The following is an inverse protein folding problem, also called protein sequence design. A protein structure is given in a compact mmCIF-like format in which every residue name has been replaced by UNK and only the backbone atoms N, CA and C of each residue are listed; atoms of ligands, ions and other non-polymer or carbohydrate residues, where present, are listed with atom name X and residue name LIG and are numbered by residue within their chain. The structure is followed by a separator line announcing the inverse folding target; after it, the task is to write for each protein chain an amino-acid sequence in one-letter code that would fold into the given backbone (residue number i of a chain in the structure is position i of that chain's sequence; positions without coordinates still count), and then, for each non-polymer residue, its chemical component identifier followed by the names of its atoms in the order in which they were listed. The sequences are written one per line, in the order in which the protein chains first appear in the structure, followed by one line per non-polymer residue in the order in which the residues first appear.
data_IF_331843710965
#
_entry.id   IF_331843710965
#
_cell.length_a   1.000
_cell.length_b   1.000
_cell.length_c   1.000
_cell.angle_alpha   90.00
_cell.angle_beta   90.00
_cell.angle_gamma   90.00
#
_symmetry.space_group_name_H-M   'P 1'
#
loop_
_entity.id
_entity.type
_entity.pdbx_description
1 polymer ?
#
# COMPACT_ATOMS: atom_id res chain seq x y z
N UNK A 1 -17.87 4.79 -0.33
CA UNK A 1 -18.05 3.53 -0.24
C UNK A 1 -18.77 3.63 1.01
N UNK A 2 -19.76 3.04 1.07
CA UNK A 2 -20.75 2.91 2.57
C UNK A 2 -20.00 1.91 3.60
N UNK A 3 -20.50 1.70 4.92
CA UNK A 3 -19.64 1.07 5.91
C UNK A 3 -20.29 -0.37 5.20
N UNK A 4 -19.02 -1.21 5.13
CA UNK A 4 -19.35 -2.91 5.11
C UNK A 4 -19.65 -3.44 6.16
N UNK A 5 -20.63 -4.27 6.88
CA UNK A 5 -20.48 -5.19 8.40
C UNK A 5 -20.76 -4.51 9.01
N UNK A 6 -20.92 -4.83 10.41
CA UNK A 6 -20.75 -4.19 11.74
C UNK A 6 -20.10 -4.12 12.48
N UNK A 7 -18.92 -4.81 12.07
CA UNK A 7 -17.92 -4.54 13.18
C UNK A 7 -16.16 -4.38 12.56
N UNK A 8 -16.38 -4.98 11.01
CA UNK A 8 -14.96 -5.38 10.38
C UNK A 8 -14.55 -4.01 9.38
N UNK A 9 -14.94 -3.41 8.77
CA UNK A 9 -14.99 -2.20 8.04
C UNK A 9 -15.11 -0.92 8.51
N UNK A 10 -14.66 0.02 8.58
CA UNK A 10 -14.78 1.02 9.36
C UNK A 10 -15.12 2.52 8.32
N UNK A 11 -16.18 3.23 8.71
CA UNK A 11 -16.30 4.79 7.96
C UNK A 11 -14.84 4.97 7.82
N UNK A 12 -15.00 4.77 6.29
CA UNK A 12 -13.64 5.60 5.74
C UNK A 12 -14.07 7.20 5.54
N UNK A 13 -13.30 8.24 5.55
CA UNK A 13 -12.90 9.65 5.38
C UNK A 13 -13.26 10.30 4.12
N UNK A 14 -14.14 11.33 3.95
CA UNK A 14 -14.32 11.77 3.00
C UNK A 14 -13.30 12.01 1.56
N UNK A 15 -12.34 11.70 2.21
CA UNK A 15 -11.22 11.67 0.93
C UNK A 15 -9.77 10.61 1.18
N UNK A 16 -10.24 9.72 0.58
CA UNK A 16 -8.81 8.19 1.10
C UNK A 16 -7.65 8.67 0.22
N UNK A 17 -7.98 9.75 -1.05
CA UNK A 17 -6.91 9.64 -2.03
C UNK A 17 -6.10 11.27 -1.56
N UNK A 18 -6.66 12.09 -0.33
CA UNK A 18 -5.62 12.90 -0.17
C UNK A 18 -4.37 12.21 1.52
N UNK A 19 -5.06 11.22 2.12
CA UNK A 19 -3.82 10.18 2.50
C UNK A 19 -3.58 10.71 3.95
N UNK A 20 -4.50 11.76 4.68
CA UNK A 20 -4.61 13.00 5.76
C UNK A 20 -5.01 12.11 6.70
N UNK A 21 -4.04 11.64 7.81
CA UNK A 21 -4.66 10.92 9.06
C UNK A 21 -4.65 9.46 9.35
N UNK A 22 -3.66 9.06 8.47
CA UNK A 22 -3.84 7.44 8.19
C UNK A 22 -3.72 6.49 9.23
N UNK A 23 -3.41 5.58 10.35
CA UNK A 23 -3.24 4.74 10.53
C UNK A 23 -2.93 3.61 9.69
N UNK A 24 -2.08 2.77 10.02
CA UNK A 24 -1.57 1.42 9.65
C UNK A 24 -3.14 0.22 8.99
N UNK A 25 -4.11 0.17 10.16
CA UNK A 25 -5.27 -0.50 10.16
C UNK A 25 -6.17 0.51 8.66
N UNK A 26 -6.18 1.52 8.46
CA UNK A 26 -6.82 2.12 7.55
C UNK A 26 -6.21 1.74 6.21
N UNK A 27 -5.44 1.22 5.86
CA UNK A 27 -4.45 0.50 4.67
C UNK A 27 -5.23 -0.63 4.76
N UNK A 28 -5.43 -1.70 5.22
CA UNK A 28 -6.33 -2.52 5.90
C UNK A 28 -7.13 -2.54 5.11
N UNK A 29 -8.28 -1.26 5.54
CA UNK A 29 -9.65 -1.20 5.14
C UNK A 29 -9.59 -1.01 3.40
N UNK A 30 -8.69 -0.01 3.38
CA UNK A 30 -8.37 0.08 2.03
C UNK A 30 -8.49 -0.88 1.02
N UNK A 31 -7.25 -1.98 1.24
CA UNK A 31 -7.07 -3.32 0.31
C UNK A 31 -8.36 -4.34 0.98
N UNK A 32 -9.02 -4.38 2.14
CA UNK A 32 -10.38 -5.18 1.64
C UNK A 32 -11.23 -4.84 0.86
N UNK A 33 -11.41 -3.57 0.73
CA UNK A 33 -12.42 -2.96 -0.39
C UNK A 33 -12.06 -2.35 -1.67
N UNK A 34 -11.17 -2.23 -1.92
CA UNK A 34 -10.32 -1.83 -3.04
C UNK A 34 -10.53 -2.26 -4.67
N UNK A 35 -10.90 -3.76 -4.73
CA UNK A 35 -11.14 -4.36 -5.58
C UNK A 35 -12.81 -3.50 -6.34
N UNK A 36 -14.09 -3.25 -5.72
CA UNK A 36 -14.90 -3.01 -6.49
C UNK A 36 -14.73 -1.29 -6.73
N UNK A 37 -14.04 -0.85 -5.60
CA UNK A 37 -13.52 1.10 -5.75
C UNK A 37 -12.96 0.94 -7.38
N UNK A 38 -12.51 0.06 -8.23
CA UNK A 38 -11.46 -0.12 -9.19
C UNK A 38 -12.58 -0.11 -10.43
N UNK A 39 -13.43 -1.68 -10.02
CA UNK A 39 -14.40 -1.67 -11.13
C UNK A 39 -14.52 -0.98 -12.50
N UNK A 40 -14.50 -0.80 -13.43
CA UNK A 40 -15.06 -0.03 -14.07
C UNK A 40 -14.57 1.90 -13.98
N UNK A 41 -13.45 2.06 -13.42
CA UNK A 41 -13.08 3.25 -12.80
C UNK A 41 -11.81 2.77 -14.52
N UNK A 42 -10.74 2.53 -14.63
CA UNK A 42 -10.23 2.68 -15.64
C UNK A 42 -10.31 2.22 -16.74
N UNK A 43 -9.90 2.93 -18.28
CA UNK A 43 -10.18 2.15 -19.72
C UNK A 43 -9.62 0.42 -19.33
N UNK A 44 -10.14 -0.48 -20.21
CA UNK A 44 -10.16 -1.88 -20.38
C UNK A 44 -8.86 -2.11 -19.86
N UNK A 45 -8.43 -1.68 -21.16
CA UNK A 45 -6.54 -2.57 -21.40
C UNK A 45 -5.65 -1.97 -19.68
N UNK A 46 -6.13 -0.70 -18.73
CA UNK A 46 -5.34 -0.88 -17.81
C UNK A 46 -5.93 -1.68 -16.88
N UNK A 47 -7.31 -1.28 -16.69
CA UNK A 47 -8.19 -1.89 -15.59
C UNK A 47 -7.78 -3.50 -15.48
N UNK A 48 -7.86 -4.31 -16.20
CA UNK A 48 -7.15 -5.35 -15.91
C UNK A 48 -5.95 -5.34 -15.04
N UNK A 49 -4.64 -4.77 -15.43
CA UNK A 49 -3.13 -5.12 -15.06
C UNK A 49 -3.52 -4.22 -13.42
N UNK A 50 -4.31 -3.21 -13.02
CA UNK A 50 -4.77 -2.29 -12.26
C UNK A 50 -5.26 -3.83 -11.01
N UNK A 51 -6.66 -4.25 -11.76
CA UNK A 51 -7.35 -5.33 -10.70
C UNK A 51 -6.74 -6.64 -10.74
N UNK A 52 -5.53 -6.73 -10.98
CA UNK A 52 -4.62 -8.26 -10.98
C UNK A 52 -3.86 -7.79 -9.82
N UNK A 53 -3.03 -6.54 -9.86
CA UNK A 53 -2.17 -5.94 -9.40
C UNK A 53 -2.96 -5.54 -7.55
N UNK A 54 -3.78 -5.31 -7.57
CA UNK A 54 -5.13 -5.19 -6.26
C UNK A 54 -5.15 -5.80 -5.62
N UNK A 55 -5.23 -7.67 -6.65
CA UNK A 55 -5.61 -8.88 -5.99
C UNK A 55 -4.61 -9.62 -5.11
N UNK A 56 -3.35 -9.33 -6.18
CA UNK A 56 -1.99 -9.85 -5.35
C UNK A 56 -1.59 -9.21 -4.45
N UNK A 57 -1.92 -7.83 -3.98
CA UNK A 57 -1.87 -7.32 -2.88
C UNK A 57 -2.50 -7.79 -1.67
N UNK A 58 -3.80 -7.74 -2.09
CA UNK A 58 -4.94 -8.56 -1.45
C UNK A 58 -4.76 -9.61 -0.95
N UNK A 59 -4.12 -10.58 -1.78
CA UNK A 59 -4.05 -12.02 -1.30
C UNK A 59 -2.44 -12.16 -0.90
N UNK A 60 -1.46 -11.40 -0.98
CA UNK A 60 -0.04 -11.55 -0.60
C UNK A 60 -0.69 -11.42 1.59
N UNK A 61 -1.16 -9.98 1.16
CA UNK A 61 -1.53 -9.10 2.89
C UNK A 61 -2.23 -9.74 3.48
N UNK A 62 -2.71 -11.10 3.07
CA UNK A 62 -4.10 -11.76 3.85
C UNK A 62 -3.27 -12.87 4.40
N UNK A 63 -2.11 -13.32 3.56
CA UNK A 63 -1.40 -14.68 3.58
C UNK A 63 -0.47 -14.09 4.91
N UNK A 64 0.73 -13.09 4.61
CA UNK A 64 1.49 -12.54 5.50
C UNK A 64 1.15 -12.01 7.09
N UNK A 65 -0.30 -12.14 7.22
CA UNK A 65 -1.19 -11.63 7.91
C UNK A 65 -1.83 -12.72 8.81
N UNK A 66 -1.23 -13.72 8.59
CA UNK A 66 -2.23 -15.23 9.21
C UNK A 66 -1.20 -15.44 10.61
N UNK A 67 -2.37 -15.13 11.86
CA UNK A 67 -1.34 -15.10 13.21
C UNK A 67 -1.17 -16.98 13.64
N UNK A 68 -0.93 -17.78 11.90
CA UNK A 68 -0.32 -19.39 12.57
C UNK A 68 0.00 -19.50 10.99
N UNK A 69 1.12 -19.67 10.94
CA UNK A 69 1.74 -20.68 9.49
C UNK A 69 2.14 -22.25 9.49
N UNK A 70 1.04 -22.55 8.48
CA UNK A 70 2.29 -23.99 8.76
C UNK A 70 2.49 -24.12 6.91
N UNK A 71 3.71 -25.38 6.65
CA UNK A 71 4.48 -25.40 5.35
C UNK A 71 3.08 -25.04 4.26
N UNK A 72 2.27 -25.34 4.04
CA UNK A 72 1.36 -25.11 2.76
C UNK A 72 1.08 -23.59 2.85
N UNK A 73 0.83 -23.25 4.35
CA UNK A 73 0.79 -21.26 3.93
C UNK A 73 1.39 -20.43 3.80
N UNK A 74 2.86 -21.14 3.99
CA UNK A 74 4.30 -20.43 3.55
C UNK A 74 4.41 -20.65 2.58
N UNK A 75 4.22 -21.63 1.99
CA UNK A 75 4.58 -22.03 0.07
C UNK A 75 3.92 -21.25 -0.44
N UNK A 76 1.94 -20.89 0.16
CA UNK A 76 1.17 -20.15 -0.50
C UNK A 76 1.73 -19.14 -0.57
N UNK A 77 2.53 -18.37 0.94
CA UNK A 77 2.83 -16.63 0.87
C UNK A 77 4.09 -16.56 0.36
N UNK A 78 4.81 -17.43 0.13
CA UNK A 78 6.09 -17.56 -0.94
C UNK A 78 5.57 -17.53 -2.81
N UNK A 79 4.56 -17.65 -2.65
CA UNK A 79 3.80 -18.25 -4.15
C UNK A 79 3.48 -16.95 -4.59
N UNK A 80 2.55 -16.20 -3.51
CA UNK A 80 2.04 -15.00 -3.83
C UNK A 80 3.01 -13.97 -3.63
N UNK A 81 4.19 -13.98 -2.94
CA UNK A 81 5.03 -12.64 -3.27
C UNK A 81 6.14 -12.70 -4.78
N UNK A 82 5.98 -14.14 -5.28
CA UNK A 82 6.36 -14.04 -6.76
C UNK A 82 5.47 -13.76 -7.69
N UNK A 83 4.15 -13.41 -7.53
CA UNK A 83 3.14 -13.25 -8.36
C UNK A 83 2.73 -11.66 -8.27
N UNK A 84 3.21 -11.43 -6.57
CA UNK A 84 2.94 -9.53 -6.44
C UNK A 84 4.30 -9.14 -6.82
N UNK A 85 5.44 -9.66 -6.85
CA UNK A 85 6.37 -9.18 -8.06
C UNK A 85 6.42 -9.07 -9.34
N UNK A 86 5.60 -10.06 -9.87
CA UNK A 86 5.27 -10.48 -11.29
C UNK A 86 4.05 -8.80 -11.89
N UNK A 87 3.22 -8.80 -10.98
CA UNK A 87 2.09 -7.92 -11.42
C UNK A 87 2.73 -6.15 -11.17
N UNK A 88 3.38 -6.24 -9.72
CA UNK A 88 4.03 -5.08 -9.95
C UNK A 88 5.13 -4.66 -10.71
N UNK A 89 5.73 -5.98 -11.41
CA UNK A 89 6.60 -4.87 -12.78
C UNK A 89 5.75 -4.65 -14.06
N UNK A 90 4.74 -5.64 -14.02
CA UNK A 90 3.63 -5.77 -15.20
C UNK A 90 3.11 -4.33 -15.28
N UNK A 91 2.51 -3.66 -13.71
CA UNK A 91 2.43 -2.41 -13.71
C UNK A 91 2.68 -1.15 -13.90
N UNK A 92 4.06 -1.27 -14.03
CA UNK A 92 5.31 -0.42 -14.09
C UNK A 92 5.32 -0.69 -15.71
N UNK A 93 5.62 -1.37 -16.23
CA UNK A 93 6.05 -1.77 -17.75
C UNK A 93 4.69 -1.20 -18.36
N UNK A 94 3.46 -1.75 -18.21
CA UNK A 94 2.33 -1.50 -19.52
C UNK A 94 1.21 -0.54 -18.96
N UNK A 95 1.29 -0.29 -17.93
CA UNK A 95 0.60 0.89 -16.93
C UNK A 95 1.20 2.06 -16.92
N UNK A 96 2.05 2.20 -16.29
CA UNK A 96 2.35 3.73 -15.60
C UNK A 96 2.94 4.33 -16.68
N UNK A 97 3.24 4.06 -17.56
CA UNK A 97 3.89 4.79 -19.11
C UNK A 97 2.96 5.57 -19.65
N UNK A 98 1.47 5.20 -19.66
CA UNK A 98 0.56 5.80 -20.02
C UNK A 98 -0.49 6.74 -19.00
N UNK A 99 0.50 7.57 -17.78
CA UNK A 99 -0.39 8.19 -17.06
C UNK A 99 0.52 9.05 -16.73
N UNK A 100 0.52 10.70 -17.14
CA UNK A 100 1.56 11.81 -16.63
C UNK A 100 0.89 11.91 -15.43
N UNK A 101 1.79 11.25 -13.85
CA UNK A 101 1.88 11.41 -12.96
C UNK A 101 3.01 12.54 -12.48
N UNK A 102 1.91 13.31 -11.65
CA UNK A 102 2.96 14.55 -11.30
C UNK A 102 2.50 14.87 -9.35
N UNK A 103 3.34 15.53 -8.57
CA UNK A 103 3.66 15.83 -7.35
C UNK A 103 1.56 16.42 -7.19
N UNK A 104 1.43 15.58 -5.99
CA UNK A 104 0.11 16.87 -5.26
C UNK A 104 0.83 18.00 -4.92
N UNK A 105 -0.17 18.45 -5.04
CA UNK A 105 0.10 20.07 -4.09
C UNK A 105 0.99 20.26 -2.96
N UNK A 106 0.16 19.17 -1.93
CA UNK A 106 0.85 19.63 -0.56
C UNK A 106 2.59 18.64 -0.58
N UNK A 107 2.45 17.64 -1.80
CA UNK A 107 4.10 17.20 -1.74
C UNK A 107 5.01 18.38 -2.52
N UNK A 108 4.43 19.39 -3.09
CA UNK A 108 5.13 20.19 -3.88
C UNK A 108 5.54 21.38 -2.98
N UNK A 109 4.42 21.89 -1.83
CA UNK A 109 4.63 22.89 -1.01
C UNK A 109 5.67 22.02 -0.04
N UNK A 110 5.41 20.88 0.13
CA UNK A 110 6.02 20.47 1.18
C UNK A 110 8.40 19.91 0.62
N UNK A 111 7.98 20.03 -0.71
CA UNK A 111 9.42 20.21 -1.21
C UNK A 111 10.10 21.64 -1.17
N UNK A 112 9.10 22.74 -1.25
CA UNK A 112 9.78 24.00 -1.61
C UNK A 112 10.09 24.60 0.09
N UNK A 113 9.38 23.88 1.25
CA UNK A 113 9.37 24.20 2.43
C UNK A 113 10.90 23.59 2.72
N UNK A 114 11.27 22.71 2.24
CA UNK A 114 12.80 21.70 2.87
C UNK A 114 13.51 22.68 1.74
N UNK A 115 13.95 22.84 0.40
CA UNK A 115 14.72 23.47 -0.06
C UNK A 115 14.60 24.94 0.31
N UNK A 116 13.91 25.75 0.77
CA UNK A 116 14.09 27.16 1.67
C UNK A 116 14.46 27.07 3.00
N UNK A 117 14.14 25.74 3.75
CA UNK A 117 14.90 25.73 4.69
C UNK A 117 16.55 24.89 4.83
N UNK A 118 16.67 24.78 3.52
CA UNK A 118 18.18 24.41 3.36
C UNK A 118 18.94 25.32 2.93
N UNK A 119 18.12 26.19 2.11
CA UNK A 119 18.55 27.14 1.35
C UNK A 119 17.68 28.24 1.41
N UNK A 120 17.58 29.45 2.34
CA UNK A 120 16.85 30.55 2.17
C UNK A 120 16.66 31.38 0.62
N UNK A 121 18.10 31.76 0.09
CA UNK A 121 18.08 32.37 -0.89
C UNK A 121 17.63 31.62 -2.64
N UNK A 122 17.22 30.21 -2.23
CA UNK A 122 16.48 29.88 -3.50
C UNK A 122 15.42 29.96 -3.57
N UNK A 123 14.96 30.49 -4.90
CA UNK A 123 13.55 30.75 -5.46
C UNK A 123 12.86 29.68 -5.43
N UNK A 124 11.70 29.96 -4.98
CA UNK A 124 10.35 29.23 -4.75
C UNK A 124 9.89 28.79 -6.16
N UNK A 125 10.34 27.24 -6.39
CA UNK A 125 9.50 26.77 -7.31
C UNK A 125 8.69 25.87 -6.94
N UNK A 126 7.13 26.81 -6.98
CA UNK A 126 5.70 26.23 -7.55
C UNK A 126 5.53 25.23 -7.94
N UNK A 127 5.82 24.88 -9.24
CA UNK A 127 5.59 24.04 -9.62
C UNK A 127 5.71 22.69 -9.70
N UNK A 128 4.65 22.07 -9.99
CA UNK A 128 4.47 20.43 -9.65
C UNK A 128 5.53 19.71 -10.05
N UNK A 129 6.44 18.93 -10.07
CA UNK A 129 7.19 17.94 -10.89
C UNK A 129 6.70 16.88 -10.99
N UNK A 130 6.75 16.10 -11.95
CA UNK A 130 7.01 14.63 -12.52
C UNK A 130 7.51 13.51 -11.53
N UNK A 131 6.48 12.55 -11.13
CA UNK A 131 7.01 11.97 -10.28
C UNK A 131 6.45 10.25 -10.92
N UNK A 132 7.23 10.01 -11.35
CA UNK A 132 7.20 8.17 -11.77
C UNK A 132 6.82 7.49 -10.53
N UNK A 133 6.32 6.12 -10.94
CA UNK A 133 6.08 4.89 -9.94
C UNK A 133 8.01 4.62 -9.64
N UNK A 134 7.73 4.46 -8.59
CA UNK A 134 9.58 4.49 -7.86
C UNK A 134 9.07 3.05 -6.57
N UNK A 135 8.40 2.95 -6.48
CA UNK A 135 7.98 1.66 -6.12
C UNK A 135 9.19 -0.05 -5.66
N UNK A 136 9.54 -0.17 -6.86
CA UNK A 136 10.16 -1.29 -7.61
C UNK A 136 11.79 -0.99 -6.72
N UNK A 137 12.47 0.09 -6.69
CA UNK A 137 13.45 0.48 -6.34
C UNK A 137 14.08 0.46 -4.91
N UNK A 138 12.54 0.72 -3.71
CA UNK A 138 12.39 0.61 -2.55
C UNK A 138 13.01 -0.66 -1.75
N UNK A 139 13.98 0.04 -0.97
CA UNK A 139 14.35 -1.25 0.12
C UNK A 139 12.78 -2.13 0.34
N UNK A 140 11.94 -1.01 0.93
CA UNK A 140 10.38 -2.01 1.47
C UNK A 140 9.86 -3.18 0.65
N UNK A 141 10.22 -2.30 -1.10
CA UNK A 141 10.07 -3.28 -1.51
C UNK A 141 10.26 -4.97 -1.53
N UNK A 142 11.61 -5.03 -1.99
CA UNK A 142 12.55 -5.91 -1.89
C UNK A 142 12.60 -6.96 -0.74
N UNK A 143 12.55 -5.92 0.80
CA UNK A 143 12.46 -7.04 1.64
C UNK A 143 10.85 -7.88 2.29
N UNK A 144 9.75 -7.44 0.75
CA UNK A 144 8.57 -8.17 0.96
C UNK A 144 8.84 -10.09 0.65
N UNK A 145 10.32 -10.08 -0.43
CA UNK A 145 10.64 -11.52 -0.63
C UNK A 145 11.28 -12.74 0.67
N UNK A 146 11.84 -11.88 1.68
CA UNK A 146 12.26 -12.04 3.20
C UNK A 146 10.71 -12.39 4.06
N UNK A 147 9.82 -12.07 3.98
CA UNK A 147 8.87 -12.28 4.63
C UNK A 147 8.24 -13.81 5.07
N UNK A 148 8.51 -15.21 4.16
CA UNK A 148 8.44 -16.14 4.14
C UNK A 148 10.00 -16.55 5.29
N UNK A 149 10.76 -16.29 5.18
CA UNK A 149 12.01 -16.73 5.62
C UNK A 149 12.12 -16.54 7.34
N UNK A 150 11.88 -14.63 7.13
CA UNK A 150 11.35 -14.43 8.40
C UNK A 150 10.77 -14.72 9.68
N UNK A 151 9.25 -14.96 8.88
CA UNK A 151 8.47 -16.14 9.42
C UNK A 151 8.60 -17.30 9.86
N UNK A 152 9.12 -18.07 9.48
CA UNK A 152 10.24 -19.30 9.74
C UNK A 152 11.16 -19.47 10.81
N UNK A 153 11.90 -18.11 11.10
CA UNK A 153 12.77 -18.05 11.70
C UNK A 153 12.64 -17.58 13.28
N UNK A 154 11.62 -16.20 12.91
CA UNK A 154 11.10 -15.88 14.08
C UNK A 154 9.22 -15.74 14.83
N UNK A 155 8.83 -16.85 13.88
CA UNK A 155 7.63 -16.44 14.24
C UNK A 155 6.58 -15.57 12.94
N UNK A 156 5.40 -15.34 14.03
CA UNK A 156 3.94 -14.52 12.88
C UNK A 156 4.71 -13.02 13.35
N UNK A 157 4.01 -12.35 12.70
CA UNK A 157 4.44 -10.76 12.88
C UNK A 157 3.55 -9.97 13.75
N UNK A 158 2.59 -10.78 13.95
CA UNK A 158 1.30 -10.49 15.17
C UNK A 158 1.81 -10.07 16.33
N UNK A 159 2.95 -10.32 16.99
CA UNK A 159 4.02 -10.10 18.61
C UNK A 159 4.54 -8.86 18.39
N UNK A 160 4.89 -8.31 16.94
CA UNK A 160 6.36 -7.30 16.98
C UNK A 160 5.44 -6.15 16.25
N UNK A 161 4.62 -6.38 15.52
CA UNK A 161 4.34 -5.14 14.82
C UNK A 161 3.09 -4.30 15.03
N UNK A 162 3.41 -2.94 14.53
CA UNK A 162 2.85 -2.15 15.57
C UNK A 162 1.59 -1.87 15.20
N UNK A 163 1.00 -2.88 14.41
CA UNK A 163 -0.42 -2.94 14.13
C UNK A 163 -0.95 -3.60 15.74
N UNK A 164 -0.56 -3.81 16.49
CA UNK A 164 -1.45 -4.71 17.59
C UNK A 164 -1.14 -3.58 18.58
N UNK A 165 -1.11 -2.36 18.46
CA UNK A 165 -0.82 -1.23 19.80
C UNK A 165 -2.49 -0.49 19.51
N UNK A 166 -3.45 -1.04 18.86
CA UNK A 166 -4.50 -0.54 18.69
C UNK A 166 -5.65 -1.59 19.47
N UNK A 167 -5.45 -2.61 19.48
CA UNK A 167 -6.48 -3.50 20.14
C UNK A 167 -6.71 -3.67 21.93
N UNK A 168 -6.27 -3.29 22.24
CA UNK A 168 -5.70 -3.19 23.80
C UNK A 168 -6.41 -1.64 24.20
N UNK A 169 -6.88 -0.60 23.57
CA UNK A 169 -7.23 0.45 23.86
C UNK A 169 -9.31 0.42 23.98
N UNK A 170 -9.57 -0.56 23.95
CA UNK A 170 -11.24 -0.98 23.84
C UNK A 170 -11.32 -2.54 24.30
N UNK A 171 -10.22 -2.63 25.71
CA UNK A 171 -10.67 -4.21 26.30
C UNK A 171 -9.98 -3.22 27.88
N UNK A 172 -10.56 -2.01 28.04
CA UNK A 172 -10.50 -0.87 29.30
C UNK A 172 -11.95 -0.60 29.61
N UNK A 173 -12.21 -1.37 30.44
CA UNK A 173 -13.41 -1.75 30.81
C UNK A 173 -15.05 -2.26 30.95
#
# INVERSE_FOLDING_TARGET
MPTFGRDRIRRFWNDVSARKKLAARDYEAFLMTIIPAYEGLLPLADEENVMDLLFELANWHALAKLRAHHEITLDNLGSATRHLYAAMRQFDTEVCPNYDTRETPSEAQARVRRDQARDPDKAADTGTKAKPFNVLNTYKYHVLGDYCEYIKRCGTSDNWTTQVVSISHYLGV
#
